data_IF_975163123263
#
_entry.id   IF_975163123263
#
_cell.length_a   1.000
_cell.length_b   1.000
_cell.length_c   1.000
_cell.angle_alpha   90.00
_cell.angle_beta   90.00
_cell.angle_gamma   90.00
#
_symmetry.space_group_name_H-M   'P 1'
#
loop_
_entity.id
_entity.type
_entity.pdbx_description
1 polymer ?
#
# COMPACT_ATOMS: atom_id res chain seq x y z
N UNK A 1 17.11 59.08 -31.23
CA UNK A 1 16.02 60.35 -30.64
C UNK A 1 15.01 59.75 -30.29
N UNK A 2 14.84 59.08 -29.10
CA UNK A 2 14.00 59.99 -28.26
C UNK A 2 12.68 60.43 -28.23
N UNK A 3 11.55 60.05 -27.37
CA UNK A 3 11.26 60.16 -26.29
C UNK A 3 10.11 59.20 -25.35
N UNK A 4 10.67 58.42 -24.84
CA UNK A 4 9.82 57.54 -23.52
C UNK A 4 8.68 58.19 -22.87
N UNK A 5 7.32 58.48 -23.08
CA UNK A 5 6.42 59.00 -22.89
C UNK A 5 5.46 58.92 -21.91
N UNK A 6 6.33 57.34 -20.93
CA UNK A 6 5.57 57.03 -20.01
C UNK A 6 5.46 57.82 -18.61
N UNK A 7 4.69 57.99 -18.05
CA UNK A 7 4.77 58.59 -16.37
C UNK A 7 5.11 59.31 -15.51
N UNK A 8 4.77 60.93 -16.06
CA UNK A 8 5.15 61.99 -15.39
C UNK A 8 4.23 62.36 -14.57
N UNK A 9 2.76 61.53 -14.28
CA UNK A 9 1.84 61.53 -13.57
C UNK A 9 1.63 61.41 -12.15
N UNK A 10 2.31 59.67 -11.93
CA UNK A 10 2.44 59.66 -10.87
C UNK A 10 3.33 60.25 -10.09
N UNK A 11 4.76 60.72 -10.39
CA UNK A 11 5.49 61.39 -9.45
C UNK A 11 5.56 62.59 -8.94
N UNK A 12 4.78 63.71 -9.51
CA UNK A 12 3.42 64.64 -9.09
C UNK A 12 2.84 64.26 -7.63
N UNK A 13 2.11 63.07 -7.72
CA UNK A 13 0.94 63.08 -6.85
C UNK A 13 1.54 62.78 -5.98
N UNK A 14 2.58 61.50 -5.57
CA UNK A 14 3.39 61.23 -4.33
C UNK A 14 3.98 62.38 -3.71
N UNK A 15 4.32 63.68 -4.48
CA UNK A 15 5.24 64.78 -3.48
C UNK A 15 4.20 65.48 -2.46
N UNK A 16 2.23 65.64 -3.26
CA UNK A 16 1.68 66.32 -2.55
C UNK A 16 0.82 65.93 -1.66
N UNK A 17 1.56 64.80 -0.92
CA UNK A 17 0.88 63.39 0.04
C UNK A 17 1.27 63.72 1.67
N UNK A 18 0.74 64.61 2.28
CA UNK A 18 1.14 64.78 4.10
C UNK A 18 2.15 63.23 4.20
N UNK A 19 3.05 64.07 4.90
CA UNK A 19 3.66 62.61 5.25
C UNK A 19 2.59 61.76 6.44
N UNK A 20 2.09 61.60 6.88
CA UNK A 20 1.13 60.80 7.56
C UNK A 20 0.51 59.63 6.06
N UNK A 21 0.40 60.15 5.16
CA UNK A 21 -0.10 59.01 4.03
C UNK A 21 0.71 57.95 3.48
N UNK A 22 2.44 58.46 3.05
CA UNK A 22 3.02 57.80 2.83
C UNK A 22 3.92 56.97 4.29
N UNK A 23 3.65 57.09 5.29
CA UNK A 23 3.98 56.34 6.11
C UNK A 23 2.89 55.26 6.28
N UNK A 24 1.41 55.50 6.39
CA UNK A 24 0.17 54.76 6.33
C UNK A 24 0.56 53.62 5.11
N UNK A 25 0.47 54.08 4.23
CA UNK A 25 1.09 53.19 2.93
C UNK A 25 1.89 52.15 2.64
N UNK A 26 2.75 52.62 3.71
CA UNK A 26 4.36 52.11 3.42
C UNK A 26 3.84 50.69 4.84
N UNK A 27 3.29 50.73 5.96
CA UNK A 27 2.63 49.88 7.14
C UNK A 27 1.72 49.15 6.47
N UNK A 28 0.52 49.94 5.83
CA UNK A 28 -0.52 48.96 5.05
C UNK A 28 0.15 48.03 4.05
N UNK A 29 1.11 48.59 3.18
CA UNK A 29 2.09 47.19 2.30
C UNK A 29 2.21 45.97 3.18
N UNK A 30 3.27 46.47 4.50
CA UNK A 30 3.86 45.38 5.38
C UNK A 30 2.55 44.53 5.49
N UNK A 31 1.51 45.03 6.42
CA UNK A 31 0.13 44.43 6.71
C UNK A 31 -0.17 43.49 5.58
N UNK A 32 -0.23 44.20 4.38
CA UNK A 32 -0.95 43.46 3.01
C UNK A 32 0.36 42.16 2.83
N UNK A 33 1.43 42.49 2.47
CA UNK A 33 1.93 41.44 2.61
C UNK A 33 2.42 40.25 3.25
N UNK A 34 2.34 40.77 4.67
CA UNK A 34 2.02 39.56 5.79
C UNK A 34 0.44 38.73 5.44
N UNK A 35 -0.16 39.17 5.31
CA UNK A 35 -1.52 38.59 5.05
C UNK A 35 -1.57 37.80 3.97
N UNK A 36 -0.89 37.72 2.82
CA UNK A 36 -0.76 37.35 1.57
C UNK A 36 0.12 36.12 2.26
N UNK A 37 1.05 36.29 2.76
CA UNK A 37 2.27 35.72 2.87
C UNK A 37 1.47 33.93 3.81
N UNK A 38 0.38 34.28 4.95
CA UNK A 38 0.40 34.23 6.06
C UNK A 38 -1.23 32.58 5.21
N UNK A 39 -1.84 33.75 4.50
CA UNK A 39 -2.81 32.87 3.50
C UNK A 39 -2.31 31.78 2.63
N UNK A 40 -0.94 32.27 2.01
CA UNK A 40 -0.05 31.26 1.21
C UNK A 40 0.50 30.42 1.62
N UNK A 41 0.64 30.57 3.01
CA UNK A 41 1.16 29.29 3.68
C UNK A 41 0.70 28.41 4.71
N UNK A 42 -0.84 29.19 5.07
CA UNK A 42 -2.22 28.67 5.64
C UNK A 42 -2.78 27.48 4.29
N UNK A 43 -3.13 27.77 3.35
CA UNK A 43 -3.55 26.48 2.00
C UNK A 43 -2.10 25.77 2.01
N UNK A 44 -0.72 26.35 1.89
CA UNK A 44 0.25 25.24 1.41
C UNK A 44 -0.04 23.91 2.69
N UNK A 45 0.03 24.50 3.44
CA UNK A 45 -0.25 23.25 5.01
C UNK A 45 -1.22 22.89 4.99
N UNK A 46 -2.43 23.53 4.43
CA UNK A 46 -3.75 22.29 4.44
C UNK A 46 -3.30 21.34 3.27
N UNK A 47 -3.24 21.62 2.16
CA UNK A 47 -2.77 20.94 1.50
C UNK A 47 -1.81 19.47 1.43
N UNK A 48 -0.16 19.75 2.31
CA UNK A 48 0.34 19.31 2.70
C UNK A 48 -0.52 18.43 3.82
N UNK A 49 -1.03 18.78 4.62
CA UNK A 49 -1.63 18.32 5.68
C UNK A 49 -2.79 16.65 5.00
N UNK A 50 -3.70 17.25 4.15
CA UNK A 50 -4.62 16.35 3.37
C UNK A 50 -4.07 15.04 2.48
N UNK A 51 -2.38 15.57 1.94
CA UNK A 51 -1.81 14.23 1.63
C UNK A 51 -1.15 13.33 2.50
N UNK A 52 -0.45 14.24 3.63
CA UNK A 52 0.13 13.09 4.65
C UNK A 52 -1.18 12.50 5.47
N UNK A 53 -2.11 12.84 5.62
CA UNK A 53 -3.50 12.11 6.34
C UNK A 53 -4.05 11.02 5.02
N UNK A 54 -4.17 11.17 4.18
CA UNK A 54 -4.14 10.34 2.82
C UNK A 54 -3.48 8.73 2.54
N UNK A 55 -2.21 9.69 2.91
CA UNK A 55 -0.99 8.33 2.75
C UNK A 55 -0.83 7.59 3.95
N UNK A 56 -0.78 8.14 5.27
CA UNK A 56 -0.58 7.58 6.60
C UNK A 56 -2.11 6.66 7.32
N UNK A 57 -3.31 7.40 6.78
CA UNK A 57 -4.41 6.51 7.07
C UNK A 57 -5.23 5.53 6.20
N UNK A 58 -5.13 5.43 5.04
CA UNK A 58 -5.15 4.72 3.47
C UNK A 58 -3.98 3.96 3.27
N UNK A 59 -3.02 4.70 2.26
CA UNK A 59 -2.44 3.80 1.21
C UNK A 59 -1.32 3.29 1.88
N UNK A 60 -0.52 3.42 3.64
CA UNK A 60 0.18 3.08 4.59
C UNK A 60 -0.19 1.86 4.88
N UNK A 61 -1.40 1.73 5.82
CA UNK A 61 -2.09 0.86 6.46
C UNK A 61 -2.48 -0.42 4.66
N UNK A 62 -2.60 -0.04 3.60
CA UNK A 62 -3.41 -1.10 2.81
C UNK A 62 -1.84 -1.42 1.85
N UNK A 63 -0.81 -0.78 1.95
CA UNK A 63 0.81 -1.39 1.42
C UNK A 63 0.73 -2.67 2.54
N UNK A 64 0.67 -2.27 4.03
CA UNK A 64 1.40 -3.09 5.42
C UNK A 64 0.19 -4.06 5.13
N UNK A 65 -0.82 -4.16 4.70
CA UNK A 65 -1.90 -5.41 4.75
C UNK A 65 -0.76 -6.12 3.63
N UNK A 66 -1.06 -5.36 2.68
CA UNK A 66 -0.18 -6.49 1.58
C UNK A 66 0.55 -6.88 1.66
N UNK A 67 1.72 -6.74 1.94
CA UNK A 67 3.05 -7.21 2.14
C UNK A 67 3.05 -8.08 3.23
N UNK A 68 2.37 -7.64 4.38
CA UNK A 68 2.23 -9.14 5.23
C UNK A 68 1.50 -10.04 5.24
N UNK A 69 0.20 -10.09 4.18
CA UNK A 69 -0.36 -11.19 3.56
C UNK A 69 0.25 -11.89 2.88
N UNK A 70 1.38 -11.41 1.63
CA UNK A 70 2.16 -11.96 1.52
C UNK A 70 3.06 -12.88 1.73
N UNK A 71 4.05 -12.15 2.75
CA UNK A 71 4.84 -12.63 3.79
C UNK A 71 4.22 -13.74 4.36
N UNK A 72 2.88 -13.93 4.96
CA UNK A 72 2.33 -15.17 5.69
C UNK A 72 2.06 -16.03 4.47
N UNK A 73 1.99 -16.17 2.99
CA UNK A 73 1.59 -16.55 1.94
C UNK A 73 3.29 -17.44 1.77
N UNK A 74 3.79 -17.29 2.41
CA UNK A 74 5.35 -17.81 2.13
C UNK A 74 5.41 -18.16 3.09
N UNK A 75 5.38 -17.54 4.03
CA UNK A 75 5.56 -18.60 5.88
C UNK A 75 4.67 -20.19 5.41
N UNK A 76 3.44 -20.03 5.05
CA UNK A 76 2.95 -21.14 5.01
C UNK A 76 3.34 -22.44 4.08
N UNK A 77 3.94 -21.58 2.79
CA UNK A 77 4.38 -22.43 2.22
C UNK A 77 5.84 -23.18 2.21
N UNK A 78 6.49 -22.06 3.21
CA UNK A 78 7.84 -22.78 3.74
C UNK A 78 7.50 -24.13 4.35
N UNK A 79 6.19 -23.68 5.45
CA UNK A 79 5.82 -24.93 5.95
C UNK A 79 5.31 -25.94 5.48
N UNK A 80 4.24 -25.87 4.34
CA UNK A 80 3.73 -26.90 3.02
C UNK A 80 5.14 -28.17 2.81
N UNK A 81 6.33 -27.19 2.91
CA UNK A 81 7.34 -28.04 1.83
C UNK A 81 8.57 -28.98 3.21
N UNK A 82 8.36 -28.44 3.77
CA UNK A 82 8.75 -28.79 5.25
C UNK A 82 8.29 -29.84 5.63
N UNK A 83 6.92 -30.17 5.63
CA UNK A 83 6.16 -31.16 6.00
C UNK A 83 5.85 -32.08 5.01
N UNK A 84 6.43 -31.81 4.18
CA UNK A 84 6.97 -32.91 3.23
C UNK A 84 7.83 -34.34 3.91
N UNK A 85 9.05 -33.31 4.03
CA UNK A 85 10.30 -33.62 4.70
C UNK A 85 10.03 -34.38 6.56
N UNK A 86 9.50 -34.26 6.76
CA UNK A 86 8.49 -34.13 8.10
C UNK A 86 7.76 -35.47 8.51
N UNK A 87 9.18 -36.66 9.49
CA UNK A 87 7.97 -37.53 10.43
C UNK A 87 7.26 -37.27 10.65
N UNK A 88 5.53 -37.67 10.29
CA UNK A 88 4.36 -37.29 10.74
C UNK A 88 4.27 -37.79 12.61
N UNK A 89 4.63 -38.61 12.95
CA UNK A 89 4.70 -38.86 14.01
C UNK A 89 5.52 -38.34 15.01
N UNK A 90 6.35 -37.51 14.88
CA UNK A 90 7.14 -36.23 15.56
C UNK A 90 6.18 -35.12 16.15
N UNK A 91 6.71 -34.79 16.91
CA UNK A 91 6.48 -33.13 17.58
C UNK A 91 6.21 -32.08 16.60
N UNK A 92 7.66 -32.02 15.77
CA UNK A 92 7.40 -30.92 15.08
C UNK A 92 6.53 -30.85 13.86
N UNK A 93 5.92 -31.85 13.24
CA UNK A 93 4.75 -32.23 12.57
C UNK A 93 4.09 -31.40 13.02
N UNK A 94 3.35 -31.94 13.82
CA UNK A 94 2.46 -30.97 14.52
C UNK A 94 2.32 -29.69 14.58
N UNK A 95 3.28 -28.95 14.94
CA UNK A 95 3.93 -27.43 14.88
C UNK A 95 4.16 -26.72 13.60
N UNK A 96 4.12 -27.51 12.82
CA UNK A 96 4.35 -27.27 11.21
C UNK A 96 2.84 -27.57 10.44
N UNK A 97 2.01 -27.67 11.17
CA UNK A 97 0.54 -28.29 10.20
C UNK A 97 0.01 -27.45 11.19
N UNK A 98 0.14 -27.16 12.91
CA UNK A 98 -0.75 -25.23 12.93
C UNK A 98 0.02 -24.24 12.17
N UNK A 99 1.10 -23.79 11.95
CA UNK A 99 2.18 -22.98 11.78
C UNK A 99 1.50 -22.82 9.91
N UNK A 100 1.11 -23.53 9.57
CA UNK A 100 0.54 -23.67 8.07
C UNK A 100 -0.90 -22.80 8.09
N UNK A 101 -1.38 -23.48 8.94
CA UNK A 101 -3.12 -23.25 9.46
C UNK A 101 -3.03 -21.62 9.68
N UNK A 102 -2.26 -21.41 10.67
CA UNK A 102 -1.98 -19.86 11.46
C UNK A 102 -1.66 -18.97 10.09
N UNK A 103 -0.73 -19.52 9.90
CA UNK A 103 -0.35 -18.40 8.18
C UNK A 103 -1.71 -18.29 7.41
N UNK A 104 -1.92 -19.27 6.77
CA UNK A 104 -3.37 -19.56 5.50
C UNK A 104 -4.78 -18.51 6.35
N UNK A 105 -4.66 -18.77 7.75
CA UNK A 105 -5.83 -17.58 8.01
C UNK A 105 -5.24 -15.86 8.47
N UNK A 106 -4.22 -16.01 8.94
CA UNK A 106 -3.75 -14.78 9.16
C UNK A 106 -3.31 -14.08 7.68
N UNK A 107 -3.13 -14.45 6.85
CA UNK A 107 -3.12 -14.27 4.97
C UNK A 107 -3.93 -13.56 4.37
N UNK A 108 -5.23 -14.55 5.15
CA UNK A 108 -6.95 -14.52 4.94
C UNK A 108 -7.33 -13.03 5.63
N UNK A 109 -7.29 -12.88 7.00
CA UNK A 109 -7.55 -11.91 7.59
C UNK A 109 -6.76 -10.08 7.36
N UNK A 110 -5.55 -10.11 7.16
CA UNK A 110 -5.28 -9.28 6.46
C UNK A 110 -5.35 -8.35 5.09
N UNK A 111 -5.78 -10.12 4.13
CA UNK A 111 -6.57 -9.72 3.08
C UNK A 111 -7.95 -9.61 3.05
N UNK A 112 -8.76 -9.23 3.71
CA UNK A 112 -9.83 -8.81 4.35
C UNK A 112 -9.97 -7.12 4.93
N UNK A 113 -8.86 -7.17 5.80
CA UNK A 113 -8.15 -5.51 5.87
C UNK A 113 -7.88 -4.79 4.79
N UNK A 114 -7.24 -5.16 3.59
CA UNK A 114 -6.82 -4.36 2.85
C UNK A 114 -8.14 -4.17 2.03
N UNK A 115 -8.90 -5.21 1.21
CA UNK A 115 -10.23 -5.00 0.59
C UNK A 115 -11.10 -4.20 1.09
N UNK A 116 -11.15 -3.88 2.46
CA UNK A 116 -11.53 -2.29 3.38
C UNK A 116 -11.18 -0.98 2.59
N UNK A 117 -9.80 -1.07 2.35
CA UNK A 117 -9.29 0.08 1.90
C UNK A 117 -9.44 0.06 0.42
N UNK A 118 -9.35 -1.03 -0.51
CA UNK A 118 -9.24 -0.64 -1.38
C UNK A 118 -10.69 0.61 -2.12
N UNK A 119 -10.42 1.49 -3.08
CA UNK A 119 -11.40 2.45 -3.51
C UNK A 119 -11.10 2.52 -4.97
N UNK A 120 -10.35 2.11 -6.18
CA UNK A 120 -10.22 2.28 -7.67
C UNK A 120 -11.04 1.17 -8.17
N UNK A 121 -11.37 1.47 -9.48
CA UNK A 121 -11.95 0.03 -10.10
C UNK A 121 -10.93 -0.74 -10.75
N UNK A 122 -9.89 -0.46 -10.38
CA UNK A 122 -8.78 -1.09 -10.92
C UNK A 122 -8.40 -2.11 -9.85
N UNK A 123 -8.26 -1.55 -8.79
CA UNK A 123 -8.12 -2.42 -7.30
C UNK A 123 -9.10 -3.60 -7.77
N UNK A 124 -10.35 -3.15 -7.26
CA UNK A 124 -11.33 -4.11 -7.16
C UNK A 124 -11.83 -5.31 -8.75
N UNK A 125 -11.05 -4.89 -9.66
CA UNK A 125 -11.08 -6.09 -10.65
C UNK A 125 -9.80 -6.62 -10.58
N UNK A 126 -8.51 -6.26 -9.85
CA UNK A 126 -7.27 -7.15 -9.03
C UNK A 126 -7.66 -8.13 -8.34
N UNK A 127 -8.81 -7.34 -6.84
CA UNK A 127 -8.82 -8.07 -6.00
C UNK A 127 -9.97 -9.31 -6.23
N UNK A 128 -10.54 -9.40 -7.81
CA UNK A 128 -11.65 -10.84 -7.92
C UNK A 128 -10.59 -11.59 -8.51
N UNK A 129 -9.74 -11.48 -9.33
CA UNK A 129 -9.08 -11.92 -10.15
C UNK A 129 -7.96 -12.91 -8.58
N UNK A 130 -7.67 -12.47 -7.54
CA UNK A 130 -6.55 -12.50 -6.87
C UNK A 130 -7.88 -13.58 -5.64
N UNK A 131 -9.26 -13.32 -5.34
CA UNK A 131 -10.17 -13.85 -4.68
C UNK A 131 -10.50 -15.47 -5.94
N UNK A 132 -10.72 -15.23 -6.81
CA UNK A 132 -10.80 -16.63 -7.66
C UNK A 132 -9.28 -17.70 -7.48
N UNK A 133 -8.08 -16.80 -7.85
CA UNK A 133 -6.74 -17.32 -7.30
C UNK A 133 -6.78 -18.08 -6.37
N UNK A 134 -6.66 -17.64 -5.14
CA UNK A 134 -6.47 -18.10 -4.32
C UNK A 134 -7.46 -19.26 -3.79
N UNK A 135 -8.51 -19.35 -3.83
CA UNK A 135 -9.75 -19.93 -3.71
C UNK A 135 -8.84 -21.28 -4.51
N UNK A 136 -8.38 -21.51 -5.99
CA UNK A 136 -8.21 -22.60 -6.94
C UNK A 136 -6.40 -23.21 -5.66
N UNK A 137 -5.79 -22.08 -5.83
CA UNK A 137 -4.80 -22.25 -4.50
C UNK A 137 -4.92 -23.24 -3.14
N UNK A 138 -5.44 -22.45 -2.57
CA UNK A 138 -6.17 -23.19 -1.28
C UNK A 138 -6.48 -24.60 -1.43
N UNK A 139 -7.46 -24.49 -2.27
CA UNK A 139 -7.68 -26.27 -2.59
C UNK A 139 -6.64 -27.51 -2.76
N UNK A 140 -5.39 -27.18 -3.31
CA UNK A 140 -4.43 -27.92 -4.13
C UNK A 140 -3.08 -27.55 -2.58
N UNK A 141 -3.28 -26.46 -2.27
CA UNK A 141 -2.36 -26.38 -0.94
C UNK A 141 -2.99 -27.15 0.06
N UNK A 142 -3.89 -27.41 0.26
CA UNK A 142 -4.66 -28.10 1.61
C UNK A 142 -4.47 -29.02 1.29
N UNK A 143 -4.38 -29.80 -0.13
CA UNK A 143 -4.29 -31.94 -0.95
C UNK A 143 -3.15 -31.73 -0.22
N UNK A 144 -1.77 -30.80 -0.56
CA UNK A 144 -0.41 -31.30 -0.37
C UNK A 144 -0.37 -31.52 1.18
N UNK A 145 -0.92 -31.07 2.18
CA UNK A 145 -0.73 -30.91 3.64
C UNK A 145 -1.40 -32.12 4.12
N UNK A 146 -2.75 -32.44 3.45
CA UNK A 146 -3.73 -33.64 4.04
C UNK A 146 -2.93 -34.77 2.93
N UNK A 147 -1.74 -34.79 2.18
CA UNK A 147 -1.12 -36.18 1.86
C UNK A 147 0.04 -36.45 2.96
N UNK A 148 0.89 -34.94 3.50
CA UNK A 148 1.58 -35.34 4.30
C UNK A 148 1.41 -35.83 5.39
N UNK A 149 -0.05 -35.12 5.90
CA UNK A 149 -0.97 -36.19 7.38
C UNK A 149 -1.09 -37.65 6.81
N UNK A 150 -1.45 -37.79 5.71
CA UNK A 150 -1.90 -39.22 5.53
C UNK A 150 -1.50 -40.61 5.36
N UNK A 151 -0.27 -39.82 4.44
CA UNK A 151 1.24 -40.75 4.19
C UNK A 151 2.40 -40.89 5.39
N UNK A 152 3.24 -42.01 5.36
CA UNK A 152 4.59 -42.15 6.39
C UNK A 152 5.19 -41.65 5.30
N UNK A 153 6.15 -40.73 5.53
CA UNK A 153 7.39 -40.39 5.07
C UNK A 153 7.84 -40.79 3.82
N UNK A 154 8.14 -41.73 3.26
CA UNK A 154 8.66 -42.48 2.38
C UNK A 154 7.84 -42.76 1.31
N UNK A 155 6.09 -42.32 1.47
CA UNK A 155 5.44 -42.54 0.32
C UNK A 155 4.64 -40.82 0.17
N UNK A 156 5.73 -40.03 0.19
CA UNK A 156 4.98 -38.67 -0.04
C UNK A 156 5.73 -38.08 -1.54
N UNK A 157 6.21 -38.79 -2.35
CA UNK A 157 6.71 -38.26 -3.53
C UNK A 157 5.49 -37.60 -4.50
N UNK A 158 3.78 -38.40 -4.24
CA UNK A 158 2.97 -37.48 -5.02
C UNK A 158 2.33 -36.13 -4.17
N UNK A 159 3.20 -35.66 -2.63
CA UNK A 159 2.67 -34.14 -1.90
C UNK A 159 4.10 -33.58 -2.88
N UNK A 160 4.86 -34.08 -2.98
CA UNK A 160 6.26 -33.64 -3.81
C UNK A 160 6.15 -32.76 -4.89
N UNK A 161 5.39 -34.04 -5.52
CA UNK A 161 5.39 -33.39 -7.12
C UNK A 161 4.00 -32.24 -7.65
N UNK A 162 3.00 -32.33 -6.50
CA UNK A 162 2.00 -32.01 -6.42
C UNK A 162 2.56 -30.60 -5.61
N UNK A 163 3.12 -29.81 -4.60
CA UNK A 163 3.47 -29.07 -4.34
C UNK A 163 4.83 -28.02 -4.95
N UNK A 164 5.66 -28.20 -5.52
CA UNK A 164 6.31 -27.84 -6.61
C UNK A 164 6.00 -27.89 -7.88
N UNK A 165 4.91 -28.37 -8.15
CA UNK A 165 4.40 -28.31 -9.72
C UNK A 165 2.82 -27.88 -9.61
N UNK A 166 1.62 -28.27 -9.56
CA UNK A 166 0.99 -27.00 -9.75
C UNK A 166 0.49 -26.47 -8.61
N UNK A 167 0.90 -26.62 -7.17
CA UNK A 167 0.99 -25.88 -6.31
C UNK A 167 1.08 -24.48 -6.47
N UNK A 168 2.78 -24.58 -6.55
CA UNK A 168 3.38 -23.90 -6.82
C UNK A 168 3.28 -22.79 -8.30
N UNK A 169 3.16 -23.60 -9.52
CA UNK A 169 1.83 -22.19 -10.39
C UNK A 169 1.15 -21.34 -10.02
N UNK A 170 0.10 -22.42 -9.43
CA UNK A 170 -1.20 -21.47 -9.07
C UNK A 170 -0.66 -20.36 -7.63
N UNK A 171 0.31 -20.81 -6.63
CA UNK A 171 0.72 -19.99 -5.78
C UNK A 171 1.55 -18.94 -6.37
N UNK A 172 2.65 -18.45 -7.25
CA UNK A 172 2.99 -17.39 -8.21
C UNK A 172 1.97 -16.70 -8.86
N UNK A 173 1.11 -17.52 -9.41
CA UNK A 173 -0.21 -16.67 -10.55
C UNK A 173 -1.31 -16.35 -8.93
N UNK A 174 -1.68 -16.64 -8.06
CA UNK A 174 -2.02 -15.52 -6.94
C UNK A 174 -1.47 -14.36 -6.57
N UNK A 175 0.14 -14.70 -6.28
CA UNK A 175 0.73 -13.59 -5.86
C UNK A 175 1.41 -12.61 -6.48
N UNK A 176 1.31 -12.73 -7.51
CA UNK A 176 1.13 -11.86 -9.07
C UNK A 176 0.50 -10.68 -8.80
N UNK A 177 -1.12 -10.92 -8.10
CA UNK A 177 -2.07 -10.01 -8.12
C UNK A 177 -1.40 -9.18 -6.89
N UNK A 178 -1.21 -9.78 -5.62
CA UNK A 178 -0.54 -9.10 -4.45
C UNK A 178 0.23 -7.82 -4.98
N UNK A 179 1.12 -8.66 -5.77
CA UNK A 179 2.50 -7.40 -6.07
C UNK A 179 1.71 -6.56 -7.32
N UNK A 180 0.50 -6.59 -8.25
CA UNK A 180 -0.15 -5.78 -8.76
C UNK A 180 -0.69 -4.38 -8.21
N UNK A 181 -1.62 -5.15 -6.75
CA UNK A 181 -2.72 -4.03 -6.31
C UNK A 181 -1.16 -3.45 -5.17
N UNK A 182 0.22 -3.65 -4.92
CA UNK A 182 0.97 -2.72 -4.11
C UNK A 182 1.92 -1.65 -5.04
N UNK A 183 1.95 -2.48 -6.84
CA UNK A 183 1.74 -1.25 -7.57
C UNK A 183 1.30 -0.08 -7.68
N UNK A 184 -0.07 -0.93 -7.35
CA UNK A 184 -1.28 0.28 -7.62
C UNK A 184 -1.46 1.59 -6.69
N UNK A 185 -1.46 0.79 -4.93
CA UNK A 185 -0.87 1.31 -3.84
C UNK A 185 0.05 2.24 -4.05
N UNK A 186 0.98 1.82 -4.69
CA UNK A 186 2.15 3.22 -4.86
C UNK A 186 2.31 4.04 -5.86
N UNK A 187 1.84 3.36 -6.92
CA UNK A 187 1.46 4.66 -8.06
C UNK A 187 1.03 6.02 -7.38
N UNK A 188 -0.65 5.72 -6.71
CA UNK A 188 -1.21 6.47 -6.48
C UNK A 188 -0.59 7.14 -5.18
N UNK A 189 0.41 7.12 -4.38
CA UNK A 189 1.07 7.79 -3.26
C UNK A 189 1.88 9.09 -3.90
#
# INVERSE_FOLDING_TARGET
MLIIGGNMSIHKRFYNLSIRHKLTAGFSATVFFTILISATGYWSSHCIRQNVEDIFSGKMPAMDYLIEADRDLWQLISAERTLIFTDNKSDKFAGFVEFYNENMQQSDERWQKYKKLAQTDQEFVIIQKYDAARKEWKEISEKVVKLCVSLPLEKRSSAMELSVGEANQKFETMRKYIDQLTDIVLAGA
#
